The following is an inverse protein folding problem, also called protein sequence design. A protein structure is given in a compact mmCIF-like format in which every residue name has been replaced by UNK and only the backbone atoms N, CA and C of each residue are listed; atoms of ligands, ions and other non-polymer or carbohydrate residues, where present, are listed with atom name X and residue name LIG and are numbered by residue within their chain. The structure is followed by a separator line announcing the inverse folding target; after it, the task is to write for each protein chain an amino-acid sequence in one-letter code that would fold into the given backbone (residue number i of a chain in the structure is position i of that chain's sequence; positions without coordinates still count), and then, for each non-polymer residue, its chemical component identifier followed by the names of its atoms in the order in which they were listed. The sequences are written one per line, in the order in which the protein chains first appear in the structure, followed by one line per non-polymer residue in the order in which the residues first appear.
data_IF_899351923891
#
_entry.id   IF_899351923891
#
_cell.length_a   1.000
_cell.length_b   1.000
_cell.length_c   1.000
_cell.angle_alpha   90.00
_cell.angle_beta   90.00
_cell.angle_gamma   90.00
#
_symmetry.space_group_name_H-M   'P 1'
#
loop_
_entity.id
_entity.type
_entity.pdbx_description
1 polymer ?
#
# COMPACT_ATOMS: atom_id res chain seq x y z
N UNK A 1 22.06 21.29 -23.59
CA UNK A 1 21.79 19.51 -23.34
C UNK A 1 21.43 19.04 -22.26
N UNK A 2 22.07 19.89 -21.05
CA UNK A 2 21.95 18.96 -19.79
C UNK A 2 20.14 19.02 -18.72
N UNK A 3 19.36 19.52 -19.86
CA UNK A 3 17.90 19.92 -19.48
C UNK A 3 17.07 18.79 -19.74
N UNK A 4 17.62 17.81 -21.05
CA UNK A 4 16.80 16.87 -21.30
C UNK A 4 16.96 15.21 -20.23
N UNK A 5 18.43 15.09 -20.42
CA UNK A 5 19.21 13.91 -19.72
C UNK A 5 18.45 14.28 -18.27
N UNK A 6 18.48 15.01 -17.47
CA UNK A 6 17.58 14.94 -15.93
C UNK A 6 16.02 14.61 -15.74
N UNK A 7 15.66 15.19 -17.24
CA UNK A 7 14.06 14.70 -17.27
C UNK A 7 13.84 13.69 -17.78
N UNK A 8 14.42 13.03 -18.29
CA UNK A 8 14.46 11.27 -18.84
C UNK A 8 14.91 10.83 -17.33
N UNK A 9 15.83 11.08 -16.71
CA UNK A 9 16.09 10.43 -15.12
C UNK A 9 15.36 10.21 -14.49
N UNK A 10 14.11 11.72 -14.22
CA UNK A 10 12.84 11.17 -13.59
C UNK A 10 12.43 10.67 -14.04
N UNK A 11 12.03 10.51 -15.20
CA UNK A 11 11.05 9.59 -16.55
C UNK A 11 11.53 8.22 -15.48
N UNK A 12 12.69 7.50 -16.24
CA UNK A 12 12.75 6.31 -15.31
C UNK A 12 12.76 6.49 -14.01
N UNK A 13 12.80 7.36 -13.38
CA UNK A 13 12.96 6.71 -11.84
C UNK A 13 11.06 6.90 -11.48
N UNK A 14 10.59 7.47 -12.02
CA UNK A 14 8.85 7.51 -12.41
C UNK A 14 8.30 6.02 -12.62
N UNK A 15 8.98 5.03 -13.92
CA UNK A 15 8.38 4.30 -14.55
C UNK A 15 9.53 2.75 -13.18
N UNK A 16 10.48 3.02 -13.01
CA UNK A 16 10.61 2.00 -12.07
C UNK A 16 9.61 2.19 -10.39
N UNK A 17 8.74 3.22 -10.27
CA UNK A 17 8.42 3.55 -9.29
C UNK A 17 6.99 3.07 -8.95
N UNK A 18 6.27 3.14 -10.53
CA UNK A 18 5.00 2.50 -11.20
C UNK A 18 5.71 1.12 -11.07
N UNK A 19 6.46 -0.10 -11.33
CA UNK A 19 6.95 -1.17 -11.75
C UNK A 19 6.72 -1.66 -10.31
N UNK A 20 7.36 -1.10 -8.88
CA UNK A 20 7.25 -1.36 -7.75
C UNK A 20 6.00 -1.81 -7.57
N UNK A 21 5.08 -0.20 -7.33
CA UNK A 21 3.82 -0.16 -7.45
C UNK A 21 2.80 -1.07 -7.63
N UNK A 22 2.98 -1.29 -9.09
CA UNK A 22 2.16 -2.57 -9.42
C UNK A 22 2.62 -3.76 -8.74
N UNK A 23 3.68 -4.12 -8.55
CA UNK A 23 4.03 -5.45 -7.98
C UNK A 23 3.70 -5.85 -6.58
N UNK A 24 3.65 -4.32 -5.90
CA UNK A 24 3.01 -4.68 -4.72
C UNK A 24 1.74 -4.55 -4.12
N UNK A 25 1.17 -4.59 -5.01
CA UNK A 25 -0.42 -4.11 -5.27
C UNK A 25 -1.07 -5.30 -5.48
N UNK A 26 -0.45 -5.70 -6.56
CA UNK A 26 -0.76 -7.13 -7.05
C UNK A 26 -0.74 -8.26 -5.60
N UNK A 27 0.58 -8.23 -4.95
CA UNK A 27 0.68 -9.20 -4.17
C UNK A 27 -0.24 -8.69 -2.93
N UNK A 28 -0.33 -7.36 -2.69
CA UNK A 28 -0.89 -7.09 -1.62
C UNK A 28 -2.41 -7.57 -1.63
N UNK A 29 -3.16 -7.95 -2.60
CA UNK A 29 -4.44 -7.92 -3.20
C UNK A 29 -4.36 -9.64 -3.08
N UNK A 30 -3.55 -10.35 -3.79
CA UNK A 30 -3.15 -11.43 -3.29
C UNK A 30 -3.06 -11.95 -1.64
N UNK A 31 -2.53 -11.57 -1.26
CA UNK A 31 -2.55 -11.57 0.36
C UNK A 31 -3.82 -11.39 0.81
N UNK A 32 -4.56 -10.20 0.88
CA UNK A 32 -5.77 -9.83 1.45
C UNK A 32 -6.89 -10.62 0.83
N UNK A 33 -6.77 -11.30 -0.09
CA UNK A 33 -8.19 -12.42 -0.78
C UNK A 33 -7.23 -14.13 0.01
N UNK A 34 -6.23 -14.32 0.31
CA UNK A 34 -5.88 -15.40 0.50
C UNK A 34 -6.35 -15.44 2.54
N UNK A 35 -5.76 -14.21 2.94
CA UNK A 35 -6.72 -14.07 4.35
C UNK A 35 -8.34 -13.83 4.44
N UNK A 36 -9.20 -13.49 3.36
CA UNK A 36 -10.50 -14.17 3.43
C UNK A 36 -10.68 -15.12 3.25
N UNK A 37 -10.49 -15.82 2.63
CA UNK A 37 -10.49 -17.76 1.98
C UNK A 37 -10.02 -18.46 3.41
N UNK A 38 -9.20 -17.94 3.89
CA UNK A 38 -8.36 -18.67 5.37
C UNK A 38 -9.76 -17.94 6.27
N UNK A 39 -10.55 -17.18 6.20
CA UNK A 39 -11.39 -16.58 7.52
C UNK A 39 -12.92 -17.60 6.78
N UNK A 40 -12.82 -17.54 5.72
CA UNK A 40 -14.13 -18.51 5.35
C UNK A 40 -13.83 -20.15 5.61
N UNK A 41 -12.89 -20.69 5.14
CA UNK A 41 -12.25 -21.96 5.13
C UNK A 41 -12.38 -22.08 6.94
N UNK A 42 -12.07 -21.51 7.79
CA UNK A 42 -12.01 -21.93 9.35
C UNK A 42 -13.45 -21.65 9.81
N UNK A 43 -14.35 -20.70 9.04
CA UNK A 43 -15.92 -21.14 9.32
C UNK A 43 -16.65 -22.18 9.00
N UNK A 44 -16.16 -22.64 7.88
CA UNK A 44 -16.74 -23.89 7.60
C UNK A 44 -15.84 -25.24 8.30
N UNK A 45 -14.77 -24.92 8.97
CA UNK A 45 -14.15 -26.07 10.12
C UNK A 45 -13.22 -27.11 8.73
N UNK A 46 -12.58 -26.27 7.52
CA UNK A 46 -11.70 -26.71 6.52
C UNK A 46 -10.43 -26.50 7.21
N UNK A 47 -9.41 -27.03 6.78
CA UNK A 47 -7.91 -27.07 6.71
C UNK A 47 -7.46 -26.15 5.86
N UNK A 48 -6.62 -25.18 7.04
CA UNK A 48 -6.15 -23.87 6.50
C UNK A 48 -4.91 -24.05 6.18
N UNK A 49 -4.03 -25.34 6.24
CA UNK A 49 -2.41 -25.16 6.16
C UNK A 49 -1.84 -24.85 4.80
N UNK A 50 -2.69 -24.80 3.46
CA UNK A 50 -2.14 -24.56 2.42
C UNK A 50 -2.09 -23.38 2.00
N UNK A 51 -3.52 -23.10 2.34
CA UNK A 51 -3.87 -21.43 2.40
C UNK A 51 -3.18 -20.88 2.78
N UNK A 52 -2.33 -21.23 4.38
CA UNK A 52 -1.82 -20.25 5.03
C UNK A 52 -0.02 -20.32 4.87
N UNK A 53 0.35 -21.38 3.89
CA UNK A 53 1.67 -21.43 3.48
C UNK A 53 1.91 -20.57 2.29
N UNK A 54 0.75 -21.03 1.46
CA UNK A 54 0.19 -19.25 0.20
C UNK A 54 0.59 -17.88 0.47
N UNK A 55 -0.37 -17.85 2.01
CA UNK A 55 0.09 -16.32 2.32
C UNK A 55 1.46 -16.10 2.98
N UNK A 56 1.90 -17.12 3.71
CA UNK A 56 2.97 -16.75 3.80
C UNK A 56 4.22 -16.55 3.00
N UNK A 57 4.04 -17.06 1.50
CA UNK A 57 4.98 -17.22 0.70
C UNK A 57 4.57 -15.60 -0.30
N UNK A 58 3.13 -15.37 -0.01
CA UNK A 58 2.93 -14.22 -0.44
C UNK A 58 3.57 -12.68 0.06
N UNK A 59 3.60 -12.92 1.41
CA UNK A 59 4.05 -11.67 2.69
C UNK A 59 5.62 -12.26 2.87
N UNK A 60 6.67 -13.04 2.24
CA UNK A 60 7.54 -13.04 2.08
C UNK A 60 8.47 -12.67 0.75
N UNK A 61 7.40 -12.90 -0.56
CA UNK A 61 7.72 -12.02 -1.66
C UNK A 61 7.59 -10.21 -1.35
N UNK A 62 6.18 -10.02 -0.99
CA UNK A 62 5.90 -8.65 -0.49
C UNK A 62 7.21 -8.08 0.42
N UNK A 63 7.99 -8.54 1.18
CA UNK A 63 8.87 -7.81 1.90
C UNK A 63 9.91 -7.84 1.25
N UNK A 64 10.32 -8.68 0.12
CA UNK A 64 11.40 -8.75 -0.46
C UNK A 64 11.48 -7.37 -1.97
N UNK A 65 9.93 -7.81 -2.44
CA UNK A 65 9.83 -6.51 -3.09
C UNK A 65 9.99 -5.06 -2.28
N UNK A 66 9.51 -5.17 -1.18
CA UNK A 66 10.11 -3.53 -0.32
C UNK A 66 11.52 -3.20 0.20
N UNK A 67 12.13 -4.53 0.59
CA UNK A 67 13.84 -4.45 0.38
C UNK A 67 14.11 -4.11 -1.54
N UNK A 68 13.92 -4.62 -2.79
CA UNK A 68 14.28 -4.29 -3.59
C UNK A 68 13.91 -2.66 -3.74
N UNK A 69 12.94 -1.75 -3.71
CA UNK A 69 12.53 -1.12 -3.66
C UNK A 69 13.67 0.11 -3.06
N UNK A 70 13.69 -0.45 -1.66
CA UNK A 70 14.54 0.54 -0.56
C UNK A 70 16.08 0.50 -1.47
N UNK A 71 16.61 -1.04 -1.82
CA UNK A 71 17.68 -0.68 -1.94
C UNK A 71 17.83 0.25 -3.88
N UNK A 72 16.95 0.41 -4.21
CA UNK A 72 16.61 1.77 -5.37
C UNK A 72 16.43 2.89 -4.89
N UNK A 73 16.58 3.05 -3.40
CA UNK A 73 16.32 4.44 -2.96
C UNK A 73 15.08 5.03 -2.90
N UNK A 74 14.14 3.84 -2.77
CA UNK A 74 12.60 4.43 -2.43
C UNK A 74 12.22 4.38 -1.25
N UNK A 75 11.76 5.22 -0.83
CA UNK A 75 10.98 4.81 1.05
C UNK A 75 9.88 4.16 0.76
N UNK A 76 9.92 2.90 1.98
CA UNK A 76 8.96 1.72 2.47
C UNK A 76 7.56 2.57 3.10
N UNK A 77 7.67 2.97 3.86
CA UNK A 77 6.44 3.66 4.70
C UNK A 77 5.47 4.67 3.42
N UNK A 78 6.62 5.46 2.64
CA UNK A 78 5.26 6.02 1.58
C UNK A 78 5.09 5.34 0.54
N UNK A 79 6.33 4.03 0.07
CA UNK A 79 5.01 3.33 -1.13
C UNK A 79 4.10 2.87 -0.06
N UNK A 80 4.20 2.47 0.91
CA UNK A 80 2.75 1.41 1.79
C UNK A 80 1.57 2.39 1.93
N UNK A 81 2.41 3.44 1.63
CA UNK A 81 0.92 4.56 2.21
C UNK A 81 0.04 4.62 0.68
N UNK A 82 0.79 4.58 0.08
CA UNK A 82 0.82 4.88 -1.59
C UNK A 82 0.19 3.56 -1.99
N UNK A 83 0.14 2.83 -1.34
CA UNK A 83 -0.11 1.25 -2.51
C UNK A 83 -1.84 1.17 -1.60
N UNK A 84 -1.96 1.75 -0.25
CA UNK A 84 -2.99 1.49 0.79
C UNK A 84 -4.09 2.69 0.10
N UNK A 85 -3.64 3.53 -0.23
CA UNK A 85 -4.31 4.80 -0.93
C UNK A 85 -5.09 4.07 -2.18
N UNK A 86 -4.47 3.28 -2.85
CA UNK A 86 -4.38 2.96 -4.60
C UNK A 86 -5.73 1.95 -4.13
N UNK A 87 -5.54 1.13 -3.15
CA UNK A 87 -6.27 -0.21 -2.98
C UNK A 87 -7.46 0.46 -2.00
N UNK A 88 -7.57 1.50 -1.51
CA UNK A 88 -8.61 1.46 -0.98
C UNK A 88 -10.26 1.86 -1.85
N UNK A 89 -10.89 1.23 -1.51
CA UNK A 89 -12.46 1.24 -2.29
C UNK A 89 -12.97 2.39 -2.25
N UNK A 90 -14.16 3.04 -2.94
CA UNK A 90 -14.66 4.41 -2.98
C UNK A 90 -15.34 4.55 -1.39
N UNK A 91 -15.62 3.65 -1.03
CA UNK A 91 -16.34 3.33 0.28
C UNK A 91 -15.42 3.72 1.28
N UNK A 92 -14.37 2.94 1.92
CA UNK A 92 -13.58 3.02 2.17
C UNK A 92 -12.78 5.00 2.42
N UNK A 93 -12.50 5.08 1.00
CA UNK A 93 -11.83 6.72 0.84
C UNK A 93 -12.87 7.65 1.38
N UNK A 94 -13.99 7.69 0.67
CA UNK A 94 -15.12 8.32 1.46
C UNK A 94 -15.01 8.03 3.28
N UNK A 95 -14.86 7.31 3.96
CA UNK A 95 -15.11 7.20 4.93
C UNK A 95 -13.57 7.79 5.92
N UNK A 96 -12.30 7.73 5.18
CA UNK A 96 -11.51 8.25 5.45
C UNK A 96 -11.85 9.73 5.26
N UNK A 97 -12.31 10.35 4.42
CA UNK A 97 -11.89 12.02 4.68
C UNK A 97 -13.15 11.87 5.54
N UNK A 98 -14.43 12.17 5.57
CA UNK A 98 -15.17 12.18 6.76
C UNK A 98 -14.59 12.29 7.66
N UNK A 99 -13.78 10.89 8.46
CA UNK A 99 -12.59 11.38 9.48
C UNK A 99 -11.70 12.49 9.39
N UNK A 100 -10.96 12.27 8.33
CA UNK A 100 -10.08 13.45 8.13
C UNK A 100 -10.56 14.68 8.71
N UNK A 101 -11.95 15.20 8.32
CA UNK A 101 -13.13 16.30 8.70
C UNK A 101 -12.91 16.31 9.84
N UNK A 102 -13.28 15.14 10.43
CA UNK A 102 -13.06 15.69 12.14
C UNK A 102 -12.27 15.57 13.20
N UNK A 103 -11.06 14.88 12.27
CA UNK A 103 -9.76 14.67 13.07
C UNK A 103 -9.17 16.04 12.92
N UNK A 104 -9.28 17.08 11.23
CA UNK A 104 -9.02 18.27 11.54
C UNK A 104 -9.13 19.29 12.20
N UNK A 105 -10.83 18.71 12.26
CA UNK A 105 -11.87 19.70 13.84
C UNK A 105 -11.16 19.71 15.26
N UNK A 106 -10.51 18.49 15.76
CA UNK A 106 -9.83 17.85 16.50
C UNK A 106 -8.40 19.04 16.75
N UNK A 107 -7.76 18.82 15.65
CA UNK A 107 -6.41 19.13 15.70
C UNK A 107 -6.56 20.63 15.85
N UNK A 108 -7.63 21.61 15.09
CA UNK A 108 -7.66 22.91 15.31
C UNK A 108 -8.00 23.33 16.84
N UNK A 109 -8.83 22.26 17.48
CA UNK A 109 -9.23 22.82 18.39
C UNK A 109 -8.17 22.67 19.81
N UNK A 110 -7.23 21.87 19.92
CA UNK A 110 -5.97 22.00 20.61
C UNK A 110 -4.69 22.45 19.77
N UNK A 111 -4.90 23.47 18.95
CA UNK A 111 -4.11 24.30 18.37
C UNK A 111 -2.58 23.49 17.51
N UNK A 112 -3.12 22.78 16.93
CA UNK A 112 -2.28 21.86 16.04
C UNK A 112 -2.70 21.91 14.54
N UNK A 113 -1.66 22.27 13.75
CA UNK A 113 -1.58 22.50 12.34
C UNK A 113 -2.86 21.06 11.68
N UNK A 114 -3.41 22.27 10.87
CA UNK A 114 -4.49 21.05 10.58
C UNK A 114 -4.06 20.08 8.97
N UNK A 115 -3.77 18.92 9.34
CA UNK A 115 -3.34 18.05 8.26
C UNK A 115 -3.60 17.75 6.81
N UNK A 116 -3.03 17.40 6.01
CA UNK A 116 -3.47 17.08 4.69
C UNK A 116 -4.48 16.31 4.88
N UNK A 117 -5.94 16.72 4.33
CA UNK A 117 -7.15 15.77 4.20
C UNK A 117 -7.12 14.85 3.19
N UNK A 118 -7.13 13.29 3.42
CA UNK A 118 -6.55 12.71 2.36
C UNK A 118 -8.43 11.27 1.82
#
# INVERSE_FOLDING_TARGET
MQQNDAVRDRAAAADQLRQFMERIKLLEKERKGLMADIRDARRQGRDVTYLQKDLQAAGDDLKDVYAEAKRCGFDKDALAIITRESLETESERRARQEFGIVLNLYRAAIGLPKGDTY
#
